data_IF_513782218083
#
_entry.id   IF_513782218083
#
_cell.length_a   1.000
_cell.length_b   1.000
_cell.length_c   1.000
_cell.angle_alpha   90.00
_cell.angle_beta   90.00
_cell.angle_gamma   90.00
#
_symmetry.space_group_name_H-M   'P 1'
#
loop_
_entity.id
_entity.type
_entity.pdbx_description
1 polymer ?
#
# COMPACT_ATOMS: atom_id res chain seq x y z
N UNK A 1 -3.84 -18.07 15.63
CA UNK A 1 -2.12 -17.88 16.52
C UNK A 1 -1.85 -16.41 16.80
N UNK A 2 -1.07 -16.48 17.31
CA UNK A 2 -1.12 -15.04 17.88
C UNK A 2 0.20 -13.93 17.32
N UNK A 3 0.64 -14.49 15.80
CA UNK A 3 1.16 -13.69 14.98
C UNK A 3 1.70 -14.19 14.08
N UNK A 4 1.09 -13.52 12.58
CA UNK A 4 1.65 -14.15 11.43
C UNK A 4 2.59 -13.38 10.33
N UNK A 5 3.52 -13.85 10.38
CA UNK A 5 4.90 -13.37 9.68
C UNK A 5 4.41 -13.70 8.09
N UNK A 6 4.47 -13.18 6.51
CA UNK A 6 4.50 -13.37 5.46
C UNK A 6 5.90 -12.61 4.61
N UNK A 7 6.68 -13.84 4.57
CA UNK A 7 8.16 -13.73 4.02
C UNK A 7 7.63 -13.51 2.44
N UNK A 8 8.85 -12.54 2.17
CA UNK A 8 8.06 -12.30 0.08
C UNK A 8 6.58 -12.04 -0.11
N UNK A 9 6.47 -10.36 1.02
CA UNK A 9 5.38 -9.54 0.64
C UNK A 9 5.13 -9.25 -0.95
N UNK A 10 5.89 -9.88 -1.59
CA UNK A 10 5.14 -9.46 -3.23
C UNK A 10 4.21 -10.75 -3.60
N UNK A 11 4.63 -11.30 -2.83
CA UNK A 11 3.40 -12.81 -3.05
C UNK A 11 1.69 -12.14 -2.89
N UNK A 12 1.68 -10.90 -2.23
CA UNK A 12 0.55 -10.54 -1.76
C UNK A 12 -0.01 -9.16 -2.42
N UNK A 13 0.66 -9.47 -3.66
CA UNK A 13 -0.01 -8.37 -4.65
C UNK A 13 -1.66 -8.67 -5.16
N UNK A 14 -1.53 -9.65 -5.63
CA UNK A 14 -3.09 -10.50 -5.62
C UNK A 14 -4.12 -10.60 -5.04
N UNK A 15 -5.24 -9.92 -4.58
CA UNK A 15 -6.23 -10.32 -3.77
C UNK A 15 -6.85 -11.51 -4.17
N UNK A 16 -7.20 -11.86 -5.21
CA UNK A 16 -7.60 -13.30 -5.75
C UNK A 16 -7.12 -14.43 -5.86
N UNK A 17 -5.34 -13.94 -5.47
CA UNK A 17 -4.19 -15.73 -5.21
C UNK A 17 -4.84 -16.49 -4.54
N UNK A 18 -5.01 -17.58 -4.05
CA UNK A 18 -5.32 -18.61 -3.38
C UNK A 18 -4.54 -18.05 -2.52
N UNK A 19 -3.75 -18.28 -2.56
CA UNK A 19 -2.29 -17.41 -1.20
C UNK A 19 -2.86 -16.37 -0.41
N UNK A 20 -3.16 -15.25 -1.07
CA UNK A 20 -4.03 -14.13 -0.68
C UNK A 20 -4.84 -14.35 0.33
N UNK A 21 -6.12 -15.03 -0.25
CA UNK A 21 -7.45 -15.61 0.35
C UNK A 21 -6.95 -16.51 1.46
N UNK A 22 -6.27 -17.36 1.04
CA UNK A 22 -5.87 -18.31 2.80
C UNK A 22 -5.30 -17.60 3.39
N UNK A 23 -4.33 -16.95 3.58
CA UNK A 23 -3.76 -16.05 4.60
C UNK A 23 -4.65 -14.94 5.36
N UNK A 24 -5.42 -14.50 4.75
CA UNK A 24 -6.65 -13.63 4.89
C UNK A 24 -7.24 -14.27 6.09
N UNK A 25 -7.68 -15.60 5.61
CA UNK A 25 -9.04 -16.06 6.57
C UNK A 25 -8.07 -16.36 7.69
N UNK A 26 -6.91 -16.41 7.79
CA UNK A 26 -6.61 -17.04 9.37
C UNK A 26 -6.73 -15.34 10.30
N UNK A 27 -7.17 -15.72 11.52
CA UNK A 27 -7.77 -14.63 12.27
C UNK A 27 -6.45 -14.70 13.13
N UNK A 28 -5.85 -13.45 13.72
CA UNK A 28 -4.58 -12.96 14.07
C UNK A 28 -5.13 -11.74 14.36
N UNK A 29 -4.36 -11.34 15.51
CA UNK A 29 -3.88 -9.66 15.72
C UNK A 29 -2.51 -8.75 14.84
N UNK A 30 -2.31 -9.93 14.94
CA UNK A 30 -0.71 -9.45 14.24
C UNK A 30 -0.53 -10.07 13.18
N UNK A 31 0.17 -8.87 12.07
CA UNK A 31 0.80 -9.59 10.91
C UNK A 31 1.91 -8.47 10.50
N UNK A 32 3.03 -9.63 10.19
CA UNK A 32 3.58 -8.62 9.51
C UNK A 32 4.10 -9.22 8.52
N UNK A 33 4.58 -8.04 7.54
CA UNK A 33 5.22 -8.26 6.00
C UNK A 33 6.26 -8.07 6.18
N UNK A 34 7.03 -9.23 5.23
CA UNK A 34 8.44 -9.07 4.84
C UNK A 34 9.11 -8.95 3.43
N UNK A 35 9.64 -7.78 3.38
CA UNK A 35 9.69 -7.53 1.45
C UNK A 35 11.41 -7.07 1.20
N UNK A 36 11.92 -8.20 0.32
CA UNK A 36 13.05 -7.69 0.10
C UNK A 36 13.46 -6.42 -0.88
N UNK A 37 12.53 -6.48 -1.88
CA UNK A 37 12.55 -5.63 -2.94
C UNK A 37 11.55 -4.38 -2.12
N UNK A 38 12.23 -3.47 -2.52
CA UNK A 38 11.95 -1.93 -2.55
C UNK A 38 10.08 -1.93 -2.94
N UNK A 39 9.22 -1.33 -2.35
CA UNK A 39 8.22 -0.68 -3.32
C UNK A 39 8.52 -0.08 -4.07
N UNK A 40 8.70 -0.50 -5.21
CA UNK A 40 9.17 0.74 -6.04
C UNK A 40 7.57 1.19 -6.95
N UNK A 41 7.15 1.92 -6.78
CA UNK A 41 5.95 2.45 -7.46
C UNK A 41 4.91 1.85 -7.88
N UNK A 42 4.48 1.13 -7.08
CA UNK A 42 2.79 0.31 -7.40
C UNK A 42 1.86 0.86 -6.06
N UNK A 43 1.57 1.45 -5.99
CA UNK A 43 0.42 1.95 -5.15
C UNK A 43 -0.53 1.27 -4.80
N UNK A 44 -1.07 0.37 -5.86
CA UNK A 44 -2.12 -0.58 -5.72
C UNK A 44 -1.32 -1.94 -5.04
N UNK A 45 0.54 -2.10 -4.96
CA UNK A 45 0.59 -2.88 -3.90
C UNK A 45 0.81 -2.84 -2.52
N UNK A 46 1.38 -1.52 -2.63
CA UNK A 46 0.85 -0.59 -1.13
C UNK A 46 0.07 -1.17 -0.60
N UNK A 47 -1.59 -0.93 -1.40
CA UNK A 47 -2.71 -0.89 -0.89
C UNK A 47 -2.60 -2.33 -0.45
N UNK A 48 -2.50 -3.51 -1.19
CA UNK A 48 -2.78 -4.65 -0.90
C UNK A 48 -2.10 -5.10 0.92
N UNK A 49 -1.07 -4.60 0.71
CA UNK A 49 0.49 -5.10 1.43
C UNK A 49 -0.51 -4.52 3.07
N UNK A 50 -0.83 -3.57 2.97
CA UNK A 50 -1.04 -2.57 4.17
C UNK A 50 -2.65 -2.85 4.26
N UNK A 51 -3.50 -3.13 3.30
CA UNK A 51 -4.96 -3.81 3.25
C UNK A 51 -4.75 -5.23 4.58
N UNK A 52 -3.58 -5.94 4.06
CA UNK A 52 -3.11 -7.01 4.67
C UNK A 52 -2.81 -7.02 6.44
N UNK A 53 -2.03 -6.05 6.68
CA UNK A 53 -1.46 -5.61 7.95
C UNK A 53 -2.59 -5.07 8.75
N UNK A 54 -2.84 -4.14 8.12
CA UNK A 54 -3.88 -3.32 9.07
C UNK A 54 -5.02 -2.85 8.31
N UNK A 55 -5.95 -3.68 7.66
CA UNK A 55 -7.44 -3.86 7.18
C UNK A 55 -8.59 -2.20 7.60
N UNK A 56 -8.69 -1.51 6.33
CA UNK A 56 -8.98 -0.26 6.85
C UNK A 56 -8.21 0.58 6.81
N UNK A 57 -7.23 1.20 7.38
CA UNK A 57 -6.02 2.25 7.47
C UNK A 57 -6.06 2.77 6.40
N UNK A 58 -6.73 2.44 5.20
CA UNK A 58 -6.24 3.37 3.29
C UNK A 58 -8.14 3.16 2.91
N UNK A 59 -8.70 2.50 3.95
CA UNK A 59 -10.45 2.65 3.38
C UNK A 59 -10.23 1.68 1.98
N UNK A 60 -11.87 1.91 1.23
CA UNK A 60 -11.42 0.53 -0.11
C UNK A 60 -10.96 1.24 -0.85
N UNK A 61 -10.94 -0.02 -2.13
CA UNK A 61 -9.98 -0.11 -2.91
C UNK A 61 -10.49 1.40 -3.88
N UNK A 62 -11.74 1.80 -4.02
CA UNK A 62 -12.06 3.09 -4.76
C UNK A 62 -11.79 4.08 -4.21
N UNK A 63 -12.37 4.18 -2.73
CA UNK A 63 -11.63 5.47 -1.83
C UNK A 63 -10.16 5.82 -1.90
N UNK A 64 -9.44 4.58 -1.92
CA UNK A 64 -7.85 4.31 -2.12
C UNK A 64 -7.31 5.22 -3.55
N UNK A 65 -7.91 4.86 -4.68
CA UNK A 65 -7.63 5.27 -5.93
C UNK A 65 -7.94 6.46 -6.29
N UNK A 66 -9.27 6.66 -5.62
CA UNK A 66 -9.62 8.25 -6.01
C UNK A 66 -8.61 9.27 -5.08
N UNK A 67 -8.50 9.02 -4.02
CA UNK A 67 -7.47 10.12 -3.28
C UNK A 67 -6.08 9.85 -3.07
N UNK A 68 -5.40 8.90 -3.70
CA UNK A 68 -4.12 9.02 -3.90
C UNK A 68 -3.68 8.27 -5.14
N UNK A 69 -4.11 7.55 -5.39
CA UNK A 69 -3.62 6.37 -6.88
C UNK A 69 -3.81 7.85 -8.12
N UNK A 70 -4.84 8.19 -8.81
CA UNK A 70 -5.22 9.20 -9.06
C UNK A 70 -4.92 10.45 -9.05
N UNK A 71 -4.77 11.55 -8.23
CA UNK A 71 -4.43 12.17 -8.10
C UNK A 71 -2.64 12.32 -8.39
N UNK A 72 -2.00 10.77 -7.72
CA UNK A 72 -0.64 11.15 -8.01
C UNK A 72 -0.04 10.46 -9.62
N UNK A 73 -0.98 9.63 -9.69
CA UNK A 73 -0.72 9.70 -11.25
C UNK A 73 -0.82 10.91 -12.27
N UNK A 74 -1.56 11.34 -12.14
CA UNK A 74 -2.47 12.32 -12.89
C UNK A 74 -1.13 13.85 -12.76
N UNK A 75 -0.73 13.65 -11.56
CA UNK A 75 0.76 14.45 -11.46
C UNK A 75 1.96 14.38 -12.40
N UNK A 76 2.03 12.65 -12.53
CA UNK A 76 3.31 12.54 -13.63
C UNK A 76 3.03 12.79 -14.95
N UNK A 77 2.14 12.81 -15.26
CA UNK A 77 2.23 13.10 -16.66
C UNK A 77 3.10 14.72 -17.22
N UNK A 78 3.44 14.26 -18.61
CA UNK A 78 4.27 15.71 -19.27
C UNK A 78 3.27 16.59 -19.10
N UNK A 79 1.93 16.34 -19.45
CA UNK A 79 1.01 17.45 -20.01
C UNK A 79 0.03 17.95 -18.67
N UNK A 80 0.68 17.71 -17.35
CA UNK A 80 0.08 17.68 -16.06
C UNK A 80 0.35 19.13 -15.62
N UNK A 81 -1.30 19.66 -15.04
CA UNK A 81 -1.00 21.17 -14.69
C UNK A 81 -0.52 21.59 -13.46
N UNK A 82 -0.44 22.56 -13.22
CA UNK A 82 0.40 23.00 -12.10
C UNK A 82 -0.34 22.61 -10.58
N UNK A 83 -1.66 22.94 -11.24
CA UNK A 83 -2.69 22.24 -9.72
C UNK A 83 -2.55 20.78 -9.47
N UNK A 84 -2.21 19.98 -10.47
CA UNK A 84 -2.05 17.95 -10.76
C UNK A 84 -0.61 17.76 -9.96
N UNK A 85 0.07 19.05 -10.14
CA UNK A 85 1.58 18.21 -9.52
C UNK A 85 1.29 18.75 -8.40
N UNK A 86 0.98 20.12 -7.70
CA UNK A 86 0.59 20.12 -6.74
C UNK A 86 -0.32 19.57 -5.65
N UNK A 87 -1.43 18.83 -6.24
CA UNK A 87 -2.28 17.66 -5.20
C UNK A 87 -1.53 16.46 -5.29
N UNK A 88 -0.63 15.82 -6.50
CA UNK A 88 -0.07 14.82 -6.58
C UNK A 88 1.12 14.89 -5.49
N UNK A 89 2.12 15.88 -5.19
CA UNK A 89 2.61 16.57 -4.31
C UNK A 89 2.31 16.64 -2.65
N UNK A 90 1.25 16.99 -2.44
CA UNK A 90 0.02 16.85 -1.16
C UNK A 90 -0.32 15.43 -1.15
N UNK A 91 -0.99 14.70 -1.78
CA UNK A 91 -1.09 13.15 -1.77
C UNK A 91 -0.35 12.29 -1.35
N UNK A 92 0.84 12.55 -1.71
CA UNK A 92 1.81 11.88 -1.49
C UNK A 92 2.47 11.88 -0.67
N UNK A 93 2.70 13.15 -0.02
CA UNK A 93 3.10 13.35 1.27
C UNK A 93 1.85 13.29 2.32
N UNK A 94 0.36 13.20 2.42
CA UNK A 94 -0.59 12.50 2.97
C UNK A 94 -0.16 10.93 3.40
N UNK A 95 -0.14 10.26 1.96
CA UNK A 95 0.37 8.97 2.03
C UNK A 95 1.51 8.26 2.73
N UNK A 96 2.65 9.02 2.22
CA UNK A 96 3.12 8.61 3.04
C UNK A 96 3.14 8.96 4.87
N UNK A 97 2.90 10.32 4.84
CA UNK A 97 2.71 10.34 6.53
C UNK A 97 1.88 8.75 7.62
N UNK A 98 0.78 8.74 6.42
CA UNK A 98 -0.12 7.45 6.88
C UNK A 98 0.66 6.27 6.90
N UNK A 99 1.35 6.27 6.10
CA UNK A 99 2.16 4.95 6.56
C UNK A 99 3.72 4.61 6.89
N UNK A 100 4.07 5.81 7.06
CA UNK A 100 4.97 5.77 8.34
C UNK A 100 4.84 5.00 9.62
N UNK A 101 3.99 4.84 10.53
CA UNK A 101 3.48 4.69 11.04
C UNK A 101 3.14 2.77 11.64
N UNK A 102 3.43 2.03 10.00
CA UNK A 102 3.45 0.83 9.14
C UNK A 102 4.44 0.38 8.55
N UNK A 103 4.55 0.99 7.98
CA UNK A 103 6.31 0.68 6.68
C UNK A 103 7.50 0.78 7.47
N UNK A 104 7.89 0.48 8.02
CA UNK A 104 9.33 0.68 8.56
C UNK A 104 10.46 -0.07 7.79
N UNK A 105 11.55 0.57 6.81
CA UNK A 105 12.54 0.46 5.84
C UNK A 105 13.73 0.16 6.77
N UNK A 106 14.71 -0.56 6.14
CA UNK A 106 15.90 -0.49 6.64
C UNK A 106 16.70 0.04 5.72
N UNK A 107 16.92 1.19 5.88
CA UNK A 107 18.58 1.71 4.94
C UNK A 107 19.46 1.36 5.17
N UNK A 108 20.43 0.34 4.58
CA UNK A 108 21.63 0.17 4.91
C UNK A 108 22.89 1.19 4.55
#
# INVERSE_FOLDING_TARGET
PDLVICDEGHLLRNRKALKTMALNRINTKRRIVLTGTPLQNNLLEYYHMVQFVKPNLLGTMKEYKTNFVNPITNGQYEDSTKEDIKLMMKRTHVLHTLLKKTIQGCEW
#
